data_IF_540538578177
#
_entry.id   IF_540538578177
#
_cell.length_a   1.000
_cell.length_b   1.000
_cell.length_c   1.000
_cell.angle_alpha   90.00
_cell.angle_beta   90.00
_cell.angle_gamma   90.00
#
_symmetry.space_group_name_H-M   'P 1'
#
loop_
_entity.id
_entity.type
_entity.pdbx_description
1 polymer ?
#
# COMPACT_ATOMS: atom_id res chain seq x y z
N UNK A 1 -2.20 2.36 16.27
CA UNK A 1 -1.43 3.19 15.45
C UNK A 1 -1.07 2.10 14.21
N UNK A 2 -0.27 1.24 14.31
CA UNK A 2 0.05 0.19 13.25
C UNK A 2 -0.91 0.29 11.96
N UNK A 3 -2.45 0.20 12.37
CA UNK A 3 -3.46 0.18 11.12
C UNK A 3 -3.79 1.56 10.78
N UNK A 4 -3.46 2.99 11.32
CA UNK A 4 -3.36 3.95 11.06
C UNK A 4 -2.09 4.63 9.82
N UNK A 5 -1.12 3.88 10.23
CA UNK A 5 0.22 3.70 9.65
C UNK A 5 0.37 3.04 8.42
N UNK A 6 -0.46 2.05 8.32
CA UNK A 6 0.07 1.08 6.91
C UNK A 6 -1.37 1.82 6.08
N UNK A 7 -2.54 2.36 6.48
CA UNK A 7 -3.76 3.57 5.61
C UNK A 7 -2.67 4.49 5.03
N UNK A 8 -1.96 5.18 6.21
CA UNK A 8 -1.22 6.53 5.45
C UNK A 8 -0.37 5.79 4.48
N UNK A 9 0.66 5.33 4.70
CA UNK A 9 1.77 4.81 3.74
C UNK A 9 0.99 4.19 2.55
N UNK A 10 -0.27 3.58 2.46
CA UNK A 10 -1.02 3.07 1.34
C UNK A 10 -1.56 4.08 0.79
N UNK A 11 -2.09 5.36 1.33
CA UNK A 11 -2.30 6.95 0.76
C UNK A 11 -1.34 7.28 0.15
N UNK A 12 -0.24 7.37 0.54
CA UNK A 12 0.64 8.10 0.05
C UNK A 12 1.96 7.68 -1.17
N UNK A 13 1.68 5.98 -0.95
CA UNK A 13 2.11 5.14 -2.29
C UNK A 13 0.70 5.20 -3.35
N UNK A 14 -0.29 5.59 -3.12
CA UNK A 14 -1.47 5.36 -4.40
C UNK A 14 -0.91 7.00 -5.04
N UNK A 15 -1.07 7.76 -4.37
CA UNK A 15 -0.83 9.55 -4.86
C UNK A 15 0.18 9.29 -5.50
N UNK A 16 1.65 8.49 -4.84
CA UNK A 16 2.80 8.84 -5.98
C UNK A 16 2.91 8.29 -7.20
N UNK A 17 2.27 6.71 -7.43
CA UNK A 17 1.57 6.17 -8.36
C UNK A 17 0.80 6.69 -9.23
N UNK A 18 0.18 7.64 -8.76
CA UNK A 18 -0.72 8.46 -9.82
C UNK A 18 -0.14 9.44 -10.31
N UNK A 19 0.43 9.80 -9.74
CA UNK A 19 1.36 11.19 -10.28
C UNK A 19 2.68 11.09 -11.12
N UNK A 20 2.88 9.97 -11.13
CA UNK A 20 3.95 9.03 -11.45
C UNK A 20 3.28 9.03 -12.73
N UNK A 21 2.33 8.24 -12.89
CA UNK A 21 1.37 7.97 -14.32
C UNK A 21 1.34 9.10 -15.20
N UNK A 22 0.49 10.41 -14.21
CA UNK A 22 0.39 11.64 -14.93
C UNK A 22 1.23 11.98 -15.75
N UNK A 23 2.46 12.17 -14.84
CA UNK A 23 3.52 12.85 -15.49
C UNK A 23 4.15 11.68 -16.67
N UNK A 24 4.42 10.29 -16.82
CA UNK A 24 4.19 9.37 -17.78
C UNK A 24 3.71 9.77 -19.08
N UNK A 25 2.62 9.43 -18.80
CA UNK A 25 1.17 10.52 -19.53
C UNK A 25 1.66 11.38 -20.92
N UNK A 26 2.27 13.24 -19.73
CA UNK A 26 2.30 13.95 -20.19
C UNK A 26 3.56 14.02 -21.33
N UNK A 27 4.45 12.72 -20.62
CA UNK A 27 5.98 12.83 -21.79
C UNK A 27 5.44 12.08 -22.83
N UNK A 28 4.83 10.96 -22.79
CA UNK A 28 4.14 10.44 -24.01
C UNK A 28 3.83 11.35 -25.10
N UNK A 29 2.73 12.23 -24.26
CA UNK A 29 1.99 13.09 -25.59
C UNK A 29 3.44 14.26 -26.01
N UNK A 30 3.91 14.16 -25.17
CA UNK A 30 5.00 15.49 -25.80
C UNK A 30 6.07 14.81 -26.41
N UNK A 31 6.11 13.31 -26.23
CA UNK A 31 7.37 12.21 -27.53
C UNK A 31 6.19 12.13 -28.41
N UNK A 32 5.10 12.13 -28.44
CA UNK A 32 3.87 11.54 -29.79
C UNK A 32 4.02 13.35 -30.55
N UNK A 33 3.82 14.67 -29.81
CA UNK A 33 3.89 15.82 -30.74
C UNK A 33 5.48 15.67 -31.47
N UNK A 34 6.32 15.61 -30.85
CA UNK A 34 7.67 15.50 -31.61
C UNK A 34 7.89 14.64 -32.61
N UNK A 35 7.31 13.12 -32.47
CA UNK A 35 7.15 12.54 -33.33
C UNK A 35 6.49 12.71 -34.88
N UNK A 36 5.58 13.29 -34.85
CA UNK A 36 4.07 13.87 -35.35
C UNK A 36 5.33 15.33 -36.32
N UNK A 37 5.62 15.64 -35.39
CA UNK A 37 6.76 17.40 -35.84
C UNK A 37 7.47 16.95 -37.01
N UNK A 38 8.09 15.89 -36.41
CA UNK A 38 9.71 14.90 -37.13
C UNK A 38 8.79 14.39 -38.41
N UNK A 39 7.56 13.77 -38.58
CA UNK A 39 7.30 13.43 -39.87
C UNK A 39 6.31 14.59 -40.48
N UNK A 40 5.99 15.26 -40.20
CA UNK A 40 5.75 16.63 -41.47
C UNK A 40 6.73 17.41 -41.72
N UNK A 41 8.13 16.83 -41.07
CA UNK A 41 9.69 17.52 -41.65
C UNK A 41 10.16 17.08 -42.89
N UNK A 42 10.02 15.59 -42.38
CA UNK A 42 9.85 14.77 -43.14
C UNK A 42 9.19 14.59 -44.68
N UNK A 43 8.05 14.74 -44.40
CA UNK A 43 7.31 15.20 -45.98
C UNK A 43 7.84 16.18 -46.35
N UNK A 44 7.86 17.29 -46.19
CA UNK A 44 8.03 18.21 -46.78
C UNK A 44 9.56 17.99 -47.56
N UNK A 45 10.70 17.55 -46.85
CA UNK A 45 11.86 16.63 -46.97
C UNK A 45 11.69 16.18 -48.18
N UNK A 46 10.39 14.96 -47.82
CA UNK A 46 10.35 14.01 -49.44
C UNK A 46 10.04 14.64 -50.64
N UNK A 47 9.44 15.57 -50.69
CA UNK A 47 9.26 16.50 -51.61
C UNK A 47 9.62 17.23 -52.22
N UNK A 48 11.27 17.37 -52.03
CA UNK A 48 12.28 18.08 -52.58
C UNK A 48 13.67 17.00 -52.85
N UNK A 49 13.18 15.85 -52.74
CA UNK A 49 13.83 15.39 -52.94
C UNK A 49 15.21 14.55 -51.66
N UNK A 50 14.94 15.58 -50.57
CA UNK A 50 16.53 15.43 -49.25
C UNK A 50 15.99 14.11 -49.12
N UNK A 51 15.24 12.95 -48.68
CA UNK A 51 14.99 12.11 -47.74
C UNK A 51 14.33 10.52 -48.91
N UNK A 52 15.18 9.75 -48.65
CA UNK A 52 14.01 8.32 -49.21
C UNK A 52 12.21 7.81 -48.74
N UNK A 53 11.80 7.14 -49.40
CA UNK A 53 10.64 6.98 -48.80
C UNK A 53 10.73 6.01 -47.88
N UNK A 54 11.74 4.98 -47.90
CA UNK A 54 11.97 3.85 -46.19
C UNK A 54 12.29 4.79 -45.21
N UNK A 55 12.99 6.16 -44.85
CA UNK A 55 13.41 6.69 -44.12
C UNK A 55 11.72 7.94 -43.83
N UNK A 56 11.04 8.11 -44.41
CA UNK A 56 9.72 8.45 -44.24
C UNK A 56 8.59 7.41 -43.57
N UNK A 57 8.90 6.47 -43.99
CA UNK A 57 7.88 4.73 -43.20
C UNK A 57 8.78 4.79 -42.05
N UNK A 58 10.01 5.05 -41.65
CA UNK A 58 10.44 4.63 -40.71
C UNK A 58 10.00 6.01 -39.53
N UNK A 59 9.70 7.30 -39.91
CA UNK A 59 9.20 8.47 -39.12
C UNK A 59 7.83 7.72 -39.00
N UNK A 60 7.13 7.61 -39.61
CA UNK A 60 5.84 7.57 -39.73
C UNK A 60 5.33 6.27 -38.39
N UNK A 61 6.24 5.05 -38.80
CA UNK A 61 6.22 4.04 -38.01
C UNK A 61 6.52 4.25 -36.19
N UNK A 62 7.57 5.06 -36.11
CA UNK A 62 7.81 6.01 -35.02
C UNK A 62 6.55 6.90 -34.42
N UNK A 63 6.06 7.41 -35.27
CA UNK A 63 4.73 8.05 -34.88
C UNK A 63 3.86 7.33 -34.45
N UNK A 64 3.40 6.30 -34.85
CA UNK A 64 2.42 5.42 -34.79
C UNK A 64 2.41 4.42 -33.80
N UNK A 65 4.21 4.14 -33.56
CA UNK A 65 4.62 3.13 -31.54
C UNK A 65 4.03 4.95 -30.58
N UNK A 66 4.68 6.08 -31.41
CA UNK A 66 4.75 7.30 -29.84
C UNK A 66 3.30 7.16 -29.55
N UNK A 67 2.41 6.45 -30.72
CA UNK A 67 0.66 7.14 -30.53
C UNK A 67 0.35 5.95 -29.65
N UNK A 68 0.72 5.07 -29.89
CA UNK A 68 0.64 3.81 -29.30
C UNK A 68 1.21 3.91 -27.73
N UNK A 69 2.09 4.56 -27.46
CA UNK A 69 2.66 4.72 -26.03
C UNK A 69 2.13 5.93 -25.15
N UNK A 70 0.85 6.76 -25.74
CA UNK A 70 0.18 7.55 -25.29
C UNK A 70 -1.04 6.64 -25.00
N UNK A 71 -1.53 5.95 -25.95
CA UNK A 71 -3.12 5.20 -25.03
C UNK A 71 -2.14 4.22 -23.70
N UNK A 72 -1.57 3.13 -23.88
CA UNK A 72 -0.40 2.99 -22.85
C UNK A 72 -0.86 3.24 -22.03
N UNK A 73 -0.14 4.58 -21.92
CA UNK A 73 -0.03 5.83 -20.69
C UNK A 73 -1.57 5.93 -19.94
N UNK A 74 -2.10 6.66 -20.89
CA UNK A 74 -3.63 6.66 -20.47
C UNK A 74 -4.17 5.83 -19.84
N UNK A 75 -4.23 4.61 -19.96
CA UNK A 75 -4.68 3.44 -19.54
C UNK A 75 -4.39 3.18 -18.04
N UNK A 76 -2.95 3.32 -18.17
CA UNK A 76 -1.71 2.90 -16.65
C UNK A 76 -2.76 4.03 -15.72
N UNK A 77 -2.81 5.32 -16.25
CA UNK A 77 -2.87 6.51 -15.56
C UNK A 77 -4.70 6.55 -15.01
N UNK A 78 -5.29 6.12 -15.91
CA UNK A 78 -6.94 5.08 -15.44
C UNK A 78 -6.93 4.39 -14.91
N UNK A 79 -6.11 3.58 -14.18
CA UNK A 79 -6.22 2.09 -13.77
C UNK A 79 -5.58 3.00 -12.03
N UNK A 80 -4.43 3.73 -12.23
CA UNK A 80 -3.94 4.52 -10.78
C UNK A 80 -5.03 5.20 -10.37
N UNK A 81 -5.83 5.87 -11.27
CA UNK A 81 -6.71 6.76 -10.83
C UNK A 81 -7.80 5.88 -10.24
N UNK A 82 -8.44 5.24 -10.72
CA UNK A 82 -9.44 4.46 -9.81
C UNK A 82 -8.95 3.59 -8.30
N UNK A 83 -7.91 2.83 -8.66
CA UNK A 83 -7.11 2.00 -7.52
C UNK A 83 -7.28 3.45 -6.14
N UNK A 84 -6.38 4.21 -6.52
CA UNK A 84 -6.60 5.94 -5.26
C UNK A 84 -7.98 6.06 -4.85
N UNK A 85 -9.03 6.37 -5.82
CA UNK A 85 -10.17 6.28 -5.68
C UNK A 85 -11.09 5.73 -4.60
N UNK A 86 -10.94 4.06 -5.45
CA UNK A 86 -11.32 2.99 -4.40
C UNK A 86 -10.85 3.02 -2.76
N UNK A 87 -9.51 3.37 -3.16
CA UNK A 87 -9.05 3.18 -1.74
C UNK A 87 -9.20 4.57 -0.95
N UNK A 88 -9.22 5.54 -1.44
CA UNK A 88 -9.97 6.63 -0.50
C UNK A 88 -11.85 6.82 -0.47
N UNK A 89 -12.29 5.38 -1.28
CA UNK A 89 -13.78 6.07 -0.37
C UNK A 89 -14.80 6.94 -1.89
N UNK A 90 -13.61 7.43 -2.80
CA UNK A 90 -14.18 8.20 -3.58
C UNK A 90 -15.24 7.87 -4.81
N UNK A 91 -15.89 8.55 -4.87
CA UNK A 91 -17.22 8.31 -6.20
C UNK A 91 -16.53 8.59 -7.62
N UNK A 92 -17.04 7.54 -8.84
CA UNK A 92 -16.44 7.51 -9.71
C UNK A 92 -16.00 8.66 -10.48
N UNK A 93 -16.87 9.91 -10.26
CA UNK A 93 -17.01 10.96 -10.84
C UNK A 93 -15.52 11.76 -10.44
N UNK A 94 -15.26 11.37 -9.39
CA UNK A 94 -14.09 12.23 -8.42
C UNK A 94 -13.11 12.21 -9.23
N UNK A 95 -12.57 13.60 -10.20
CA UNK A 95 -11.16 13.15 -10.69
C UNK A 95 -9.65 13.66 -9.90
N UNK A 96 -9.05 13.15 -9.69
CA UNK A 96 -7.99 13.16 -8.70
C UNK A 96 -7.03 13.95 -9.37
N UNK A 97 -6.44 15.27 -8.97
CA UNK A 97 -5.02 15.85 -10.01
C UNK A 97 -3.83 15.99 -8.41
N UNK A 98 -2.91 15.32 -8.71
CA UNK A 98 -2.00 15.03 -7.61
C UNK A 98 -0.97 16.21 -8.10
N UNK A 99 -0.45 17.48 -7.27
CA UNK A 99 0.44 18.48 -7.43
C UNK A 99 1.47 18.16 -6.83
N UNK A 100 2.71 18.42 -7.44
CA UNK A 100 4.08 18.01 -6.59
C UNK A 100 4.18 19.56 -5.90
N UNK A 101 4.65 19.63 -5.10
CA UNK A 101 4.65 20.60 -4.20
C UNK A 101 6.17 21.25 -4.41
N UNK A 102 5.67 22.75 -4.80
CA UNK A 102 7.47 23.34 -5.40
C UNK A 102 8.81 23.53 -4.63
N UNK A 103 8.21 23.00 -3.27
CA UNK A 103 9.78 22.97 -2.09
C UNK A 103 9.48 21.52 -1.51
N UNK A 104 10.22 20.80 -1.47
CA UNK A 104 10.47 19.89 -0.25
C UNK A 104 11.19 20.52 0.90
N UNK A 105 11.05 20.22 2.32
CA UNK A 105 11.14 20.85 3.03
C UNK A 105 12.62 20.08 3.60
N UNK A 106 13.55 20.62 3.61
CA UNK A 106 14.70 20.56 3.84
C UNK A 106 14.68 19.85 5.59
N UNK A 107 14.82 18.64 6.01
CA UNK A 107 15.28 18.59 7.77
C UNK A 107 16.28 17.51 7.37
N UNK A 108 17.43 17.48 8.55
CA UNK A 108 17.88 17.06 8.38
C UNK A 108 18.06 15.68 9.95
N UNK A 109 17.71 14.76 9.82
CA UNK A 109 17.52 13.45 10.49
C UNK A 109 18.90 13.64 11.28
N UNK A 110 18.77 13.87 13.10
CA UNK A 110 19.41 13.02 13.86
C UNK A 110 19.44 12.03 14.48
N UNK A 111 20.53 11.16 14.57
CA UNK A 111 20.68 9.55 15.02
C UNK A 111 19.60 9.03 15.60
N UNK A 112 20.30 10.11 17.36
CA UNK A 112 19.51 9.87 18.37
C UNK A 112 18.00 10.21 18.56
N UNK A 113 18.00 11.19 17.56
CA UNK A 113 16.40 11.80 18.00
C UNK A 113 15.36 10.79 17.17
N UNK A 114 15.56 10.30 15.97
CA UNK A 114 14.86 9.24 15.16
C UNK A 114 15.17 7.98 15.81
N UNK A 115 16.03 7.56 16.87
CA UNK A 115 15.58 6.27 17.52
C UNK A 115 14.96 6.44 18.56
N UNK A 116 15.62 7.62 19.31
CA UNK A 116 14.22 7.96 20.93
C UNK A 116 12.75 7.68 20.16
N UNK A 117 12.04 8.61 18.83
CA UNK A 117 11.22 8.69 18.24
C UNK A 117 10.27 7.11 17.71
N UNK A 118 11.65 6.33 17.23
CA UNK A 118 11.09 4.82 16.91
C UNK A 118 10.66 4.26 18.09
N UNK A 119 11.46 4.30 19.14
CA UNK A 119 11.18 3.51 20.48
C UNK A 119 9.83 3.83 21.36
N UNK A 120 9.96 5.18 20.89
CA UNK A 120 8.48 5.86 21.32
C UNK A 120 7.27 5.28 20.45
N UNK A 121 7.43 5.64 19.57
CA UNK A 121 6.16 5.63 18.43
C UNK A 121 6.27 4.14 17.35
N UNK A 122 7.28 3.50 17.50
CA UNK A 122 7.50 2.30 15.98
C UNK A 122 6.32 1.20 16.65
N UNK A 123 5.20 0.18 16.09
CA UNK A 123 4.41 -0.76 16.90
C UNK A 123 5.52 -1.70 16.93
N UNK A 124 6.60 -1.82 16.35
CA UNK A 124 7.55 -2.91 16.18
C UNK A 124 8.09 -3.04 17.59
N UNK A 125 8.66 -1.86 18.05
CA UNK A 125 9.30 -1.54 19.74
C UNK A 125 8.15 -1.68 19.96
N UNK A 126 6.91 -1.16 20.33
CA UNK A 126 5.61 -2.04 21.68
C UNK A 126 5.06 -3.06 21.29
N UNK A 127 5.24 -3.64 20.21
CA UNK A 127 4.86 -5.50 20.05
C UNK A 127 5.92 -6.30 20.86
N UNK A 128 7.38 -5.76 20.90
CA UNK A 128 8.15 -6.25 22.04
C UNK A 128 8.15 -6.13 23.20
N UNK A 129 7.79 -4.80 23.91
CA UNK A 129 7.74 -4.30 25.45
C UNK A 129 6.61 -4.95 25.46
N UNK A 130 5.32 -5.33 24.49
CA UNK A 130 4.41 -5.97 25.02
C UNK A 130 4.55 -7.58 25.00
N UNK A 131 5.04 -8.35 24.38
CA UNK A 131 5.92 -9.42 24.73
C UNK A 131 6.44 -9.47 25.45
N UNK A 132 7.47 -8.96 26.20
CA UNK A 132 7.89 -8.83 27.53
C UNK A 132 7.07 -8.63 28.28
N UNK A 133 6.16 -8.06 28.75
CA UNK A 133 5.27 -7.81 29.78
C UNK A 133 3.97 -9.06 29.88
N UNK A 134 3.57 -9.58 28.87
CA UNK A 134 2.79 -11.10 28.33
C UNK A 134 3.93 -12.15 28.99
N UNK A 135 4.88 -11.96 28.82
CA UNK A 135 5.79 -12.99 29.22
C UNK A 135 6.36 -12.88 31.11
N UNK A 136 6.49 -12.16 31.70
CA UNK A 136 6.53 -11.54 32.87
C UNK A 136 5.46 -12.06 33.69
N UNK A 137 4.56 -11.56 33.11
CA UNK A 137 3.34 -12.18 33.78
C UNK A 137 2.89 -13.42 33.73
N UNK A 138 3.15 -13.91 32.93
CA UNK A 138 3.06 -15.57 32.80
C UNK A 138 4.01 -16.27 33.93
N UNK A 139 5.17 -16.24 33.78
CA UNK A 139 5.87 -16.23 34.85
C UNK A 139 5.66 -15.79 36.10
N UNK A 140 4.96 -15.16 36.67
CA UNK A 140 4.41 -14.43 37.54
C UNK A 140 3.17 -15.24 38.03
N UNK A 141 2.00 -15.34 37.10
CA UNK A 141 1.37 -16.24 37.29
C UNK A 141 1.77 -17.59 37.54
N UNK A 142 2.74 -18.37 36.68
CA UNK A 142 3.02 -19.64 36.58
C UNK A 142 3.81 -20.00 38.11
N UNK A 143 4.44 -18.71 38.80
CA UNK A 143 5.30 -19.06 40.38
C UNK A 143 4.06 -18.80 41.44
N UNK A 144 2.66 -18.22 41.02
CA UNK A 144 1.73 -17.89 42.07
C UNK A 144 0.79 -19.40 42.08
N UNK A 145 0.44 -19.99 41.16
CA UNK A 145 -0.09 -21.09 40.74
C UNK A 145 1.01 -22.29 41.52
N UNK A 146 2.00 -22.30 41.66
CA UNK A 146 3.18 -23.46 42.25
C UNK A 146 2.75 -23.51 43.63
N UNK A 147 2.18 -22.47 44.50
CA UNK A 147 1.74 -22.23 45.64
C UNK A 147 0.15 -22.46 45.83
N UNK A 148 -0.79 -22.64 44.82
CA UNK A 148 -2.13 -23.11 44.66
C UNK A 148 -2.50 -24.60 45.09
N UNK A 149 -3.15 -24.98 46.37
CA UNK A 149 -3.39 -26.17 46.53
C UNK A 149 -4.81 -26.13 46.01
N UNK A 150 -5.77 -26.89 45.42
CA UNK A 150 -7.09 -27.22 45.20
C UNK A 150 -7.65 -28.03 45.73
N UNK A 151 -7.97 -27.95 46.91
CA UNK A 151 -9.06 -29.51 47.67
C UNK A 151 -10.26 -29.14 47.21
N UNK A 152 -10.73 -30.62 46.33
CA UNK A 152 -11.74 -30.83 46.13
C UNK A 152 -12.72 -31.77 46.94
N UNK A 153 -13.48 -31.97 47.71
CA UNK A 153 -13.91 -33.09 48.56
C UNK A 153 -15.31 -33.27 48.23
N UNK A 154 -16.04 -34.06 47.86
CA UNK A 154 -16.88 -34.74 47.29
C UNK A 154 -17.45 -35.79 48.31
N UNK A 155 -18.91 -34.95 49.14
CA UNK A 155 -19.29 -36.39 50.18
C UNK A 155 -20.60 -37.16 49.39
N UNK A 156 -20.53 -37.87 49.19
CA UNK A 156 -22.29 -38.13 48.34
C UNK A 156 -22.25 -39.75 49.11
N UNK A 157 -24.00 -39.98 49.44
CA UNK A 157 -24.38 -41.16 49.87
C UNK A 157 -24.88 -41.77 48.31
N UNK A 158 -24.56 -42.88 47.84
CA UNK A 158 -25.26 -43.68 46.82
C UNK A 158 -25.83 -44.94 47.12
N UNK A 159 -27.14 -45.03 47.18
CA UNK A 159 -27.84 -46.12 47.33
C UNK A 159 -28.59 -46.77 46.10
N UNK A 160 -28.48 -48.00 45.57
CA UNK A 160 -29.42 -48.34 44.57
C UNK A 160 -30.69 -49.45 45.14
N UNK A 161 -31.80 -49.31 45.30
CA UNK A 161 -33.01 -49.86 45.31
C UNK A 161 -33.93 -49.57 44.66
N UNK A 162 -34.73 -51.03 43.93
CA UNK A 162 -35.53 -50.21 43.86
C UNK A 162 -36.99 -49.89 44.21
N UNK A 163 -37.22 -49.25 45.34
CA UNK A 163 -37.77 -48.88 46.30
C UNK A 163 -37.14 -47.23 46.80
N UNK A 164 -38.04 -46.20 46.50
CA UNK A 164 -37.47 -45.16 46.87
C UNK A 164 -37.05 -44.66 48.42
N UNK A 165 -38.11 -45.50 49.43
CA UNK A 165 -38.43 -45.45 50.94
C UNK A 165 -37.25 -46.32 51.34
N UNK A 166 -36.07 -46.86 50.86
CA UNK A 166 -35.18 -47.66 51.31
C UNK A 166 -34.11 -47.34 51.39
N UNK A 167 -33.90 -46.04 50.27
CA UNK A 167 -32.43 -45.40 50.17
C UNK A 167 -32.12 -44.72 51.17
N UNK A 168 -32.90 -44.16 52.08
CA UNK A 168 -32.35 -43.48 53.47
C UNK A 168 -32.65 -43.65 54.60
N UNK A 169 -32.87 -45.33 54.50
CA UNK A 169 -32.92 -45.69 55.92
C UNK A 169 -31.30 -46.52 56.56
#
# INVERSE_FOLDING_TARGET
>A
IERVEGVTLSAISGFFNLLLAQENLKIAQQNLENAIKLHDIALANRKIGQISESELMQLNLSALQAKGKVTEAQSVRNARMFQLRSFLGLGEQTEIEPVIPESLPSFRMNYQEVLDKAQENNSFAKNILRRQLEADYAVATAKGNRRSINLYASFGYSGTDQRFSSVYN
#
